data_IF_952855419374
#
_entry.id   IF_952855419374
#
_cell.length_a   1.000
_cell.length_b   1.000
_cell.length_c   1.000
_cell.angle_alpha   90.00
_cell.angle_beta   90.00
_cell.angle_gamma   90.00
#
_symmetry.space_group_name_H-M   'P 1'
#
loop_
_entity.id
_entity.type
_entity.pdbx_description
1 polymer ?
#
# COMPACT_ATOMS: atom_id res chain seq x y z
N UNK A 1 42.19 28.90 -12.87
CA UNK A 1 40.97 28.93 -13.31
C UNK A 1 40.16 27.40 -13.81
N UNK A 2 39.43 27.44 -12.74
CA UNK A 2 38.38 26.14 -12.88
C UNK A 2 37.01 26.15 -13.17
N UNK A 3 36.80 26.83 -14.64
CA UNK A 3 35.27 27.61 -14.60
C UNK A 3 34.90 27.11 -15.83
N UNK A 4 34.51 26.24 -16.30
CA UNK A 4 34.14 26.03 -17.57
C UNK A 4 33.32 24.54 -18.00
N UNK A 5 33.94 24.02 -17.84
CA UNK A 5 33.38 21.92 -17.60
C UNK A 5 32.05 21.36 -16.85
N UNK A 6 31.44 21.69 -16.09
CA UNK A 6 30.72 21.29 -15.31
C UNK A 6 29.19 21.53 -15.19
N UNK A 7 28.75 22.19 -16.22
CA UNK A 7 27.70 22.45 -16.78
C UNK A 7 27.13 21.34 -18.00
N UNK A 8 28.12 21.36 -19.26
CA UNK A 8 28.04 20.60 -20.38
C UNK A 8 27.88 18.93 -19.82
N UNK A 9 28.89 18.69 -18.90
CA UNK A 9 28.75 17.09 -18.30
C UNK A 9 27.87 16.87 -18.09
N UNK A 10 27.20 17.84 -16.67
CA UNK A 10 25.86 17.43 -16.17
C UNK A 10 24.70 17.33 -17.25
N UNK A 11 24.84 18.00 -18.47
CA UNK A 11 23.83 17.69 -19.07
C UNK A 11 23.68 16.50 -20.49
N UNK A 12 25.40 16.50 -20.32
CA UNK A 12 25.55 14.59 -20.88
C UNK A 12 25.06 13.55 -20.47
N UNK A 13 25.42 13.85 -18.89
CA UNK A 13 24.47 12.71 -18.06
C UNK A 13 23.26 13.01 -17.96
N UNK A 14 22.34 13.84 -18.65
CA UNK A 14 21.09 14.16 -17.97
C UNK A 14 20.98 13.50 -19.86
N UNK A 15 21.17 13.10 -20.93
CA UNK A 15 20.76 12.94 -21.97
C UNK A 15 21.07 11.46 -21.93
N UNK A 16 22.22 11.03 -21.65
CA UNK A 16 22.81 9.69 -21.50
C UNK A 16 21.51 9.00 -20.88
N UNK A 17 21.38 9.32 -19.45
CA UNK A 17 20.23 8.42 -18.37
C UNK A 17 18.49 8.25 -18.89
N UNK A 18 18.42 9.16 -20.10
CA UNK A 18 16.78 9.73 -20.85
C UNK A 18 17.00 8.48 -21.84
N UNK A 19 18.52 8.29 -22.43
CA UNK A 19 18.05 7.25 -23.31
C UNK A 19 18.22 5.80 -22.88
N UNK A 20 18.22 5.55 -21.67
CA UNK A 20 18.26 4.03 -21.21
C UNK A 20 16.77 4.29 -20.75
N UNK A 21 16.87 2.64 -20.52
CA UNK A 21 15.20 1.69 -20.22
C UNK A 21 15.31 1.26 -19.23
N UNK A 22 14.71 2.06 -17.83
CA UNK A 22 14.89 1.85 -16.25
C UNK A 22 14.22 0.91 -15.73
N UNK A 23 14.30 0.84 -14.70
CA UNK A 23 13.80 -0.20 -13.87
C UNK A 23 13.80 0.25 -12.47
N UNK A 24 12.90 1.09 -11.43
CA UNK A 24 12.29 1.00 -10.28
C UNK A 24 12.55 0.47 -9.41
N UNK A 25 13.03 -0.02 -8.42
CA UNK A 25 12.67 -0.77 -7.20
C UNK A 25 12.71 0.02 -5.60
N UNK A 26 11.44 0.16 -5.53
CA UNK A 26 11.18 1.20 -4.48
C UNK A 26 10.30 0.38 -3.13
N UNK A 27 11.33 0.90 -2.08
CA UNK A 27 10.99 0.51 -0.42
C UNK A 27 10.54 1.64 -0.14
N UNK A 28 9.06 2.56 0.19
CA UNK A 28 8.79 3.24 1.15
C UNK A 28 8.26 2.73 2.44
N UNK A 29 9.30 3.31 3.30
CA UNK A 29 9.49 3.10 4.84
C UNK A 29 8.31 4.14 5.54
N UNK A 30 8.31 4.31 6.86
CA UNK A 30 8.05 5.33 7.60
C UNK A 30 8.67 6.39 7.29
N UNK A 31 9.95 6.18 7.47
CA UNK A 31 10.79 7.80 7.19
C UNK A 31 11.47 7.98 6.42
N UNK A 32 11.75 7.26 6.06
CA UNK A 32 12.69 7.15 4.38
C UNK A 32 12.03 6.39 3.32
N UNK A 33 12.20 6.38 2.26
CA UNK A 33 12.02 6.12 0.96
C UNK A 33 13.33 5.26 0.40
N UNK A 34 13.58 4.14 0.13
CA UNK A 34 14.88 3.37 -0.58
C UNK A 34 14.68 3.21 -1.85
N UNK A 35 15.39 3.76 -2.59
CA UNK A 35 14.89 3.05 -4.10
C UNK A 35 16.38 2.81 -4.87
N UNK A 36 16.21 1.98 -5.72
CA UNK A 36 17.42 1.48 -6.63
C UNK A 36 16.76 1.23 -8.23
N UNK A 37 17.29 2.26 -8.85
CA UNK A 37 17.34 2.42 -9.99
C UNK A 37 18.12 1.94 -10.79
N UNK A 38 17.66 0.82 -11.74
CA UNK A 38 18.56 -0.11 -12.55
C UNK A 38 18.31 -0.32 -14.13
N UNK A 39 19.12 0.07 -14.85
CA UNK A 39 18.93 0.14 -16.65
C UNK A 39 20.07 -1.02 -17.18
N UNK A 40 20.15 -2.07 -17.72
CA UNK A 40 20.99 -2.72 -18.66
C UNK A 40 20.29 -2.89 -19.84
N UNK A 41 21.75 -1.73 -20.57
CA UNK A 41 20.81 -1.63 -22.28
C UNK A 41 22.05 -2.72 -22.87
N UNK A 42 21.69 -3.40 -23.93
CA UNK A 42 21.90 -4.16 -24.84
C UNK A 42 21.96 -3.26 -25.90
N UNK A 43 23.49 -2.90 -26.17
CA UNK A 43 24.13 -2.74 -27.66
C UNK A 43 23.69 -3.91 -28.83
N UNK A 44 23.26 -3.88 -29.74
CA UNK A 44 23.09 -4.73 -30.86
C UNK A 44 24.67 -4.92 -31.28
N UNK A 45 25.38 -6.37 -30.55
CA UNK A 45 26.75 -6.54 -30.63
C UNK A 45 27.75 -6.41 -29.77
N UNK A 46 27.39 -5.67 -28.64
CA UNK A 46 28.36 -5.66 -27.25
C UNK A 46 27.49 -6.33 -25.96
N UNK A 47 28.22 -6.31 -25.12
CA UNK A 47 27.80 -6.87 -23.86
C UNK A 47 26.94 -5.67 -23.17
N UNK A 48 26.29 -6.22 -22.78
CA UNK A 48 24.96 -5.34 -21.79
C UNK A 48 25.24 -3.96 -20.61
N UNK A 49 25.49 -3.39 -20.89
CA UNK A 49 25.92 -2.01 -19.98
C UNK A 49 25.12 -1.97 -19.15
N UNK A 50 25.12 -2.26 -17.59
CA UNK A 50 24.65 -2.14 -16.45
C UNK A 50 25.04 -0.79 -15.76
N UNK A 51 23.67 -0.28 -15.64
CA UNK A 51 23.43 0.81 -14.38
C UNK A 51 22.82 1.15 -13.28
N UNK A 52 23.58 0.97 -12.55
CA UNK A 52 22.70 1.61 -10.74
C UNK A 52 23.05 2.81 -10.17
N UNK A 53 21.70 2.95 -10.15
CA UNK A 53 21.83 4.56 -8.74
C UNK A 53 21.30 3.98 -7.49
N UNK A 54 21.34 4.75 -6.69
CA UNK A 54 20.49 4.62 -5.07
C UNK A 54 20.21 5.33 -4.41
N UNK A 55 19.24 5.83 -4.45
CA UNK A 55 18.21 7.38 -3.85
C UNK A 55 17.65 6.97 -2.48
N UNK A 56 17.64 7.62 -1.22
CA UNK A 56 17.25 7.79 -0.24
C UNK A 56 16.82 8.80 0.26
N UNK A 57 15.09 8.90 0.32
CA UNK A 57 14.56 10.30 0.48
C UNK A 57 13.67 10.19 1.56
N UNK A 58 13.60 10.99 2.07
CA UNK A 58 12.52 11.06 3.30
C UNK A 58 11.11 10.75 2.70
N UNK A 59 10.27 9.88 2.98
CA UNK A 59 8.90 9.21 2.94
C UNK A 59 8.48 10.26 2.73
N UNK A 60 8.09 11.53 3.61
CA UNK A 60 7.18 12.37 3.75
C UNK A 60 8.25 14.13 3.96
N UNK A 61 8.09 14.66 2.83
CA UNK A 61 8.71 16.17 2.84
C UNK A 61 7.77 16.68 1.86
N UNK A 62 6.58 17.64 2.58
CA UNK A 62 5.56 18.37 1.26
C UNK A 62 6.40 20.06 1.48
N UNK A 63 7.31 20.16 1.81
CA UNK A 63 7.75 21.55 1.68
C UNK A 63 8.56 21.06 -0.06
N UNK A 64 9.07 20.09 -0.16
CA UNK A 64 9.90 19.96 -1.40
C UNK A 64 9.43 19.37 -2.31
N UNK A 65 8.48 17.94 -1.78
CA UNK A 65 7.49 17.10 -2.96
C UNK A 65 6.48 16.25 -2.22
N UNK A 66 5.35 16.37 -3.11
CA UNK A 66 4.30 15.30 -2.82
C UNK A 66 4.62 13.75 -2.72
N UNK A 67 5.24 13.45 -3.47
CA UNK A 67 5.74 11.83 -3.20
C UNK A 67 6.85 11.70 -3.63
N UNK A 68 7.78 11.16 -2.21
CA UNK A 68 9.08 10.38 -2.25
C UNK A 68 9.75 9.52 -3.62
N UNK A 69 8.41 8.61 -4.15
CA UNK A 69 8.78 7.65 -5.29
C UNK A 69 8.91 8.13 -6.54
N UNK A 70 8.02 9.44 -6.80
CA UNK A 70 7.89 10.21 -8.38
C UNK A 70 8.89 11.39 -7.89
N UNK A 71 9.02 12.12 -6.89
CA UNK A 71 11.04 12.10 -6.79
C UNK A 71 11.78 11.85 -7.30
N UNK A 72 11.90 10.68 -6.71
CA UNK A 72 12.83 9.80 -6.97
C UNK A 72 13.23 9.47 -8.14
N UNK A 73 12.14 8.93 -8.73
CA UNK A 73 11.65 8.95 -10.51
C UNK A 73 12.55 10.03 -11.10
N UNK A 74 12.27 11.52 -10.48
CA UNK A 74 12.65 12.53 -11.39
C UNK A 74 13.92 13.02 -11.17
N UNK A 75 14.47 12.43 -9.97
CA UNK A 75 16.42 13.34 -9.80
C UNK A 75 16.57 12.00 -10.69
N UNK A 76 16.12 10.64 -11.00
CA UNK A 76 16.67 9.43 -11.58
C UNK A 76 17.26 10.18 -12.93
N UNK A 77 16.00 10.80 -13.42
CA UNK A 77 16.06 11.08 -15.21
C UNK A 77 15.83 12.29 -15.18
N UNK A 78 16.58 12.81 -14.46
CA UNK A 78 16.64 14.24 -14.31
C UNK A 78 15.47 15.39 -14.69
N UNK A 79 14.33 14.90 -14.30
CA UNK A 79 13.13 15.87 -14.57
C UNK A 79 12.98 16.90 -14.18
N UNK A 80 12.64 18.32 -14.39
CA UNK A 80 12.24 19.20 -13.83
C UNK A 80 11.31 19.10 -13.20
N UNK A 81 11.16 20.33 -11.91
CA UNK A 81 9.88 19.76 -11.17
C UNK A 81 8.68 20.29 -11.76
N UNK A 82 7.50 19.77 -11.92
CA UNK A 82 6.50 20.02 -12.85
C UNK A 82 6.79 19.66 -14.40
N UNK A 83 7.53 19.24 -14.58
CA UNK A 83 7.32 18.32 -16.07
C UNK A 83 6.99 17.17 -16.20
N UNK A 84 6.38 16.97 -17.10
CA UNK A 84 6.17 15.13 -17.18
C UNK A 84 7.16 14.43 -17.62
N UNK A 85 7.08 12.85 -16.38
CA UNK A 85 8.37 11.46 -16.65
C UNK A 85 7.63 11.39 -17.61
N UNK A 86 9.31 11.45 -18.13
CA UNK A 86 9.12 10.81 -19.41
C UNK A 86 8.92 9.17 -19.82
N UNK A 87 7.31 8.94 -19.74
CA UNK A 87 7.39 7.11 -19.67
C UNK A 87 7.84 6.01 -20.54
N UNK A 88 8.61 6.58 -21.60
CA UNK A 88 9.09 6.22 -22.34
C UNK A 88 11.11 5.78 -21.67
N UNK A 89 11.23 6.27 -20.86
CA UNK A 89 12.52 5.90 -20.01
C UNK A 89 12.42 4.93 -18.86
N UNK A 90 11.33 4.80 -18.67
CA UNK A 90 11.09 3.84 -17.91
C UNK A 90 10.48 2.22 -18.42
N UNK A 91 10.89 1.58 -17.70
CA UNK A 91 10.72 0.14 -18.16
C UNK A 91 9.62 -0.42 -16.90
N UNK A 92 9.77 -0.52 -15.92
CA UNK A 92 9.11 -0.64 -15.01
C UNK A 92 9.28 0.13 -13.70
N UNK A 93 8.09 0.02 -12.52
CA UNK A 93 8.27 0.27 -10.98
C UNK A 93 7.87 -0.80 -10.03
N UNK A 94 8.61 -1.38 -9.41
CA UNK A 94 8.04 -2.13 -8.66
C UNK A 94 8.27 -1.51 -7.03
N UNK A 95 6.94 -1.58 -6.20
CA UNK A 95 6.58 -0.95 -5.44
C UNK A 95 6.41 -1.74 -3.85
N UNK A 96 7.62 -1.38 -3.19
CA UNK A 96 7.14 -2.13 -1.69
C UNK A 96 6.97 -0.87 -0.72
N UNK A 97 5.98 -1.43 0.24
CA UNK A 97 5.67 -0.39 1.44
C UNK A 97 5.19 -0.98 2.52
N UNK A 98 6.01 -0.56 3.58
CA UNK A 98 5.25 -0.59 5.13
C UNK A 98 4.68 -0.23 5.47
N UNK A 99 3.41 0.59 5.13
CA UNK A 99 2.50 1.48 5.61
C UNK A 99 1.58 0.60 5.92
N UNK A 100 0.97 -0.08 5.26
CA UNK A 100 -0.11 -0.94 5.18
C UNK A 100 0.03 -1.74 6.69
N UNK A 101 1.45 -2.69 6.81
CA UNK A 101 1.52 -3.50 7.73
C UNK A 101 2.04 -2.83 9.24
N UNK A 102 2.56 -1.12 8.89
CA UNK A 102 2.85 -0.53 10.23
C UNK A 102 1.00 -0.10 10.70
N UNK A 103 0.52 0.11 10.13
CA UNK A 103 -1.01 0.55 9.96
C UNK A 103 -1.96 -0.35 10.70
N UNK A 104 -1.99 -1.67 9.89
CA UNK A 104 -2.26 -2.82 11.27
C UNK A 104 -1.62 -2.82 12.60
N UNK A 105 -0.41 -3.10 12.46
CA UNK A 105 0.49 -3.49 14.06
C UNK A 105 -0.17 -1.94 14.89
N UNK A 106 0.15 -0.69 14.18
CA UNK A 106 0.08 0.16 15.38
C UNK A 106 -1.66 0.60 15.40
N UNK A 107 -2.71 -0.51 14.83
CA UNK A 107 -4.07 -0.12 15.03
C UNK A 107 -4.78 1.12 14.38
N UNK A 108 -3.82 1.92 13.42
CA UNK A 108 -4.40 2.74 12.61
C UNK A 108 -4.75 3.23 11.53
N UNK A 109 -6.19 2.67 11.92
CA UNK A 109 -6.96 2.22 10.46
C UNK A 109 -8.38 2.71 11.12
N UNK A 110 -9.39 2.86 10.01
CA UNK A 110 -10.65 3.17 10.23
C UNK A 110 -11.40 1.90 10.94
N UNK A 111 -12.04 2.33 11.85
CA UNK A 111 -13.20 1.67 12.43
C UNK A 111 -14.16 0.69 11.59
N UNK A 112 -13.84 -0.51 11.59
CA UNK A 112 -14.61 -1.56 10.75
C UNK A 112 -15.80 -2.33 11.28
N UNK A 113 -16.87 -3.17 10.71
CA UNK A 113 -17.66 -4.02 11.07
C UNK A 113 -17.51 -5.19 10.40
N UNK A 114 -18.03 -6.47 11.06
CA UNK A 114 -17.69 -7.89 10.43
C UNK A 114 -19.04 -8.16 10.07
N UNK A 115 -19.26 -8.22 8.97
CA UNK A 115 -20.98 -8.91 8.17
C UNK A 115 -20.34 -10.81 8.74
N UNK A 116 -21.33 -11.28 9.30
CA UNK A 116 -20.81 -12.59 9.34
C UNK A 116 -22.62 -13.61 9.43
N UNK A 117 -22.54 -14.83 9.54
CA UNK A 117 -23.54 -15.49 9.11
C UNK A 117 -24.13 -15.54 10.82
N UNK A 118 -25.77 -15.50 10.90
CA UNK A 118 -26.49 -15.84 12.06
C UNK A 118 -25.68 -16.49 12.91
N UNK A 119 -25.41 -16.64 14.35
CA UNK A 119 -25.15 -17.71 15.32
C UNK A 119 -23.60 -17.81 14.79
N UNK A 120 -22.64 -17.27 14.04
CA UNK A 120 -21.43 -17.08 14.00
C UNK A 120 -20.58 -15.46 14.49
N UNK A 121 -21.60 -15.01 15.05
CA UNK A 121 -20.87 -13.45 16.13
C UNK A 121 -19.47 -13.83 16.14
N UNK A 122 -18.87 -14.56 17.10
CA UNK A 122 -18.00 -14.53 17.77
C UNK A 122 -16.55 -15.75 17.11
N UNK A 123 -17.19 -15.84 15.56
CA UNK A 123 -16.42 -16.58 15.13
C UNK A 123 -14.73 -16.43 14.64
N UNK A 124 -14.88 -15.24 15.12
CA UNK A 124 -12.84 -14.37 14.73
C UNK A 124 -12.47 -14.24 16.34
N UNK A 125 -13.31 -14.14 17.31
CA UNK A 125 -12.96 -13.75 18.06
C UNK A 125 -12.68 -15.61 19.20
N UNK A 126 -13.22 -16.41 18.80
CA UNK A 126 -12.61 -18.02 18.79
C UNK A 126 -11.64 -18.85 18.29
N UNK A 127 -11.98 -18.06 17.04
CA UNK A 127 -10.64 -18.29 15.91
C UNK A 127 -10.31 -19.83 16.04
N UNK A 128 -9.61 -20.20 15.95
CA UNK A 128 -8.81 -22.24 16.00
C UNK A 128 -8.93 -22.33 17.29
N UNK A 129 -9.05 -21.50 18.31
CA UNK A 129 -8.56 -21.76 20.08
C UNK A 129 -7.27 -22.38 20.38
N UNK A 130 -6.29 -22.34 19.04
CA UNK A 130 -5.22 -22.43 19.13
C UNK A 130 -4.59 -21.63 20.35
N UNK A 131 -3.75 -22.65 21.54
CA UNK A 131 -3.30 -22.53 22.91
C UNK A 131 -1.92 -22.54 22.49
N UNK A 132 -1.11 -21.60 22.43
CA UNK A 132 0.32 -21.87 21.99
C UNK A 132 0.98 -21.91 23.83
N UNK A 133 -0.09 -21.72 24.63
CA UNK A 133 0.62 -21.95 26.57
C UNK A 133 -0.69 -23.05 26.51
N UNK A 134 -0.45 -24.16 26.79
CA UNK A 134 -1.45 -24.97 27.33
C UNK A 134 -2.16 -25.29 28.51
N UNK A 135 -0.98 -24.69 29.35
CA UNK A 135 -1.17 -24.34 30.85
C UNK A 135 -1.60 -23.58 31.06
N UNK A 136 -1.29 -22.38 30.53
CA UNK A 136 -1.45 -20.73 31.22
C UNK A 136 -3.24 -21.16 31.34
N UNK A 137 -3.24 -20.30 33.10
CA UNK A 137 -4.88 -20.18 33.57
C UNK A 137 -5.62 -18.97 33.17
N UNK A 138 -4.44 -18.05 32.54
CA UNK A 138 -4.78 -16.68 31.97
C UNK A 138 -5.29 -16.72 30.56
N UNK A 139 -5.99 -16.53 29.80
CA UNK A 139 -5.88 -16.56 28.43
C UNK A 139 -6.04 -15.37 27.84
N UNK A 140 -4.99 -14.69 27.43
CA UNK A 140 -5.05 -12.92 26.77
C UNK A 140 -5.68 -13.74 24.79
N UNK A 141 -6.76 -12.84 25.06
CA UNK A 141 -7.33 -13.08 23.63
C UNK A 141 -6.44 -11.56 22.85
N UNK A 142 -6.48 -12.10 21.25
CA UNK A 142 -6.06 -10.84 20.60
C UNK A 142 -7.55 -10.13 20.58
N UNK A 143 -6.97 -8.70 20.42
CA UNK A 143 -7.98 -7.63 20.08
C UNK A 143 -8.22 -7.57 18.96
N UNK A 144 -9.64 -7.46 18.52
CA UNK A 144 -10.63 -7.58 17.70
C UNK A 144 -9.55 -6.32 16.39
N UNK A 145 -9.91 -6.69 14.88
CA UNK A 145 -9.93 -5.54 14.28
C UNK A 145 -11.17 -4.93 13.78
N UNK A 146 -12.57 -5.29 14.20
CA UNK A 146 -13.40 -5.00 13.88
C UNK A 146 -14.20 -4.29 15.19
N UNK A 147 -15.00 -3.23 15.09
CA UNK A 147 -15.67 -2.70 16.39
C UNK A 147 -16.90 -3.10 16.54
N UNK A 148 -17.56 -3.53 15.72
CA UNK A 148 -19.00 -4.10 15.41
C UNK A 148 -19.29 -5.76 14.77
N UNK A 149 -20.45 -6.22 15.20
CA UNK A 149 -20.51 -7.47 14.53
C UNK A 149 -22.27 -7.19 14.14
N UNK A 150 -21.95 -7.50 12.97
CA UNK A 150 -23.90 -7.69 12.12
C UNK A 150 -23.92 -9.13 11.83
N UNK A 151 -25.12 -9.58 12.31
CA UNK A 151 -25.26 -11.28 11.84
C UNK A 151 -26.40 -11.46 10.74
N UNK A 152 -26.14 -11.82 9.78
CA UNK A 152 -26.83 -11.71 8.45
C UNK A 152 -27.79 -12.96 8.38
N UNK A 153 -29.02 -12.75 8.71
CA UNK A 153 -29.80 -13.51 8.36
C UNK A 153 -29.91 -14.44 6.92
N UNK A 154 -29.16 -15.54 7.05
CA UNK A 154 -28.77 -16.32 5.82
C UNK A 154 -28.25 -17.66 6.10
N UNK A 155 -28.25 -18.95 5.05
CA UNK A 155 -27.73 -19.90 5.23
C UNK A 155 -27.40 -20.36 4.11
N UNK A 156 -25.67 -21.04 4.36
CA UNK A 156 -24.84 -22.02 2.95
C UNK A 156 -24.73 -22.85 3.48
N UNK A 157 -24.85 -24.01 2.65
CA UNK A 157 -23.96 -25.23 3.80
C UNK A 157 -22.94 -25.77 3.20
N UNK A 158 -21.96 -26.60 3.04
CA UNK A 158 -20.91 -27.01 2.98
C UNK A 158 -20.52 -27.96 1.33
N UNK A 159 -21.92 -27.81 0.59
CA UNK A 159 -21.84 -28.30 -0.63
C UNK A 159 -22.29 -26.85 -1.42
N UNK A 160 -22.51 -25.81 -0.74
CA UNK A 160 -22.74 -24.43 -1.78
C UNK A 160 -24.45 -24.14 -1.77
N UNK A 161 -25.10 -24.93 -1.25
CA UNK A 161 -26.81 -24.85 -1.19
C UNK A 161 -26.96 -23.92 -0.47
N UNK A 162 -28.06 -22.92 -0.96
CA UNK A 162 -28.71 -22.10 -0.09
C UNK A 162 -29.58 -23.07 0.78
N UNK A 163 -29.76 -23.03 2.20
CA UNK A 163 -30.51 -23.28 3.39
C UNK A 163 -31.45 -22.54 3.25
N UNK A 164 -30.87 -21.25 3.77
CA UNK A 164 -31.45 -20.37 3.88
C UNK A 164 -31.18 -18.76 3.10
N UNK A 165 -32.10 -18.36 2.18
CA UNK A 165 -31.72 -16.93 1.56
C UNK A 165 -31.26 -15.76 2.28
N UNK A 166 -30.48 -14.95 1.83
CA UNK A 166 -29.98 -13.93 2.48
C UNK A 166 -31.05 -12.80 2.46
N UNK A 167 -31.89 -12.37 3.81
CA UNK A 167 -32.68 -11.39 4.17
C UNK A 167 -31.79 -9.97 3.88
N UNK A 168 -31.10 -9.82 2.56
CA UNK A 168 -30.72 -8.19 2.35
C UNK A 168 -31.76 -7.11 2.51
N UNK A 169 -33.05 -7.22 3.18
CA UNK A 169 -33.85 -6.46 3.50
C UNK A 169 -33.80 -5.76 5.03
N UNK A 170 -33.28 -6.69 5.57
CA UNK A 170 -32.93 -6.61 7.03
C UNK A 170 -31.25 -6.21 7.40
N UNK A 171 -30.59 -6.91 6.90
CA UNK A 171 -29.07 -6.83 6.33
C UNK A 171 -28.95 -5.35 5.78
N UNK A 172 -29.66 -4.45 4.51
CA UNK A 172 -29.78 -3.26 4.26
C UNK A 172 -29.81 -2.44 5.65
N UNK A 173 -31.03 -2.93 6.51
CA UNK A 173 -31.40 -1.46 7.26
C UNK A 173 -30.45 -1.72 8.51
N UNK A 174 -29.36 -2.81 9.05
CA UNK A 174 -28.22 -2.81 10.08
C UNK A 174 -27.41 -2.24 9.29
N UNK A 175 -26.63 -2.42 8.20
CA UNK A 175 -26.02 -1.25 7.84
C UNK A 175 -26.52 -0.17 7.62
N UNK A 176 -27.42 0.38 7.52
CA UNK A 176 -27.77 1.87 7.29
C UNK A 176 -27.37 2.64 8.70
N UNK A 177 -28.35 1.92 9.42
CA UNK A 177 -28.46 2.41 11.09
C UNK A 177 -27.02 2.38 11.33
N UNK A 178 -25.60 1.68 11.45
CA UNK A 178 -24.54 1.71 11.79
C UNK A 178 -23.60 2.92 10.59
N UNK A 179 -24.00 3.22 9.57
CA UNK A 179 -24.17 4.19 8.92
C UNK A 179 -23.96 5.61 9.59
N UNK A 180 -25.33 5.04 9.80
CA UNK A 180 -25.86 7.12 10.64
C UNK A 180 -25.20 6.86 11.92
N UNK A 181 -24.79 5.90 12.36
CA UNK A 181 -23.93 6.13 13.82
C UNK A 181 -22.84 6.29 13.85
N UNK A 182 -22.16 5.79 12.68
CA UNK A 182 -20.75 6.28 12.34
C UNK A 182 -20.53 8.00 11.66
N UNK A 183 -21.66 8.06 10.73
CA UNK A 183 -21.59 10.20 10.34
C UNK A 183 -22.19 10.83 11.76
N UNK A 184 -22.76 10.16 12.69
CA UNK A 184 -23.31 11.05 14.14
C UNK A 184 -22.03 10.91 15.21
N UNK A 185 -20.96 10.40 14.80
CA UNK A 185 -20.08 10.06 15.55
C UNK A 185 -18.61 10.84 15.23
N UNK A 186 -19.04 11.37 13.67
CA UNK A 186 -17.78 12.44 12.93
C UNK A 186 -17.01 11.16 12.71
N UNK A 187 -17.28 10.29 12.37
CA UNK A 187 -16.59 9.62 11.65
C UNK A 187 -17.24 9.28 10.30
N UNK A 188 -17.19 9.88 9.31
CA UNK A 188 -17.21 9.48 7.81
C UNK A 188 -16.94 8.42 7.54
N UNK A 189 -17.73 7.55 6.62
CA UNK A 189 -17.08 6.83 6.19
C UNK A 189 -16.06 6.69 4.97
N UNK A 190 -15.09 6.00 5.00
CA UNK A 190 -14.31 5.94 3.86
C UNK A 190 -15.29 5.68 2.56
N UNK A 191 -15.62 6.86 1.93
CA UNK A 191 -16.15 6.78 0.45
C UNK A 191 -15.54 5.35 -0.31
N UNK A 192 -16.85 4.26 -0.89
CA UNK A 192 -16.83 3.71 -1.75
C UNK A 192 -16.67 4.81 -2.77
N UNK A 193 -15.58 4.96 -3.33
CA UNK A 193 -15.50 5.63 -4.93
C UNK A 193 -14.74 4.88 -5.38
#
# INVERSE_FOLDING_TARGET
APSEAAPERLSELRAERRQRKWQFWIDRGGTFTDVIAYSREARSGEEAEEAFLTLKLLSENPAVYDDACVQAIREVLCVAPGEPIPSDCVSCVKMGTTVATNALLERKGDPTCLVVTRGFRDVLRIAYQNRPDIFARHIELHEQLYSRVIEARERVDARGNVVEPLDEAALRGDLQELAREAEAAGRAAPGLA
#
